data_IF_541982302735
#
_entry.id   IF_541982302735
#
_cell.length_a   1.000
_cell.length_b   1.000
_cell.length_c   1.000
_cell.angle_alpha   90.00
_cell.angle_beta   90.00
_cell.angle_gamma   90.00
#
_symmetry.space_group_name_H-M   'P 1'
#
loop_
_entity.id
_entity.type
_entity.pdbx_description
1 polymer ?
#
# COMPACT_ATOMS: atom_id res chain seq x y z
N UNK A 1 5.18 -10.27 -14.85
CA UNK A 1 6.29 -9.66 -14.28
C UNK A 1 7.89 -10.88 -14.19
N UNK A 2 8.50 -10.58 -14.24
CA UNK A 2 9.75 -11.40 -14.11
C UNK A 2 10.01 -12.14 -12.59
N UNK A 3 9.56 -13.33 -12.52
CA UNK A 3 10.12 -13.89 -11.40
C UNK A 3 11.24 -13.60 -10.72
N UNK A 4 12.35 -13.16 -11.32
CA UNK A 4 13.84 -12.98 -10.87
C UNK A 4 13.54 -11.38 -10.37
N UNK A 5 12.70 -10.80 -10.54
CA UNK A 5 12.43 -9.39 -10.49
C UNK A 5 11.61 -9.32 -8.77
N UNK A 6 10.50 -10.24 -9.10
CA UNK A 6 9.81 -10.13 -7.66
C UNK A 6 11.11 -11.34 -6.64
N UNK A 7 11.71 -12.10 -7.22
CA UNK A 7 12.70 -12.94 -5.87
C UNK A 7 13.32 -11.71 -5.27
N UNK A 8 13.84 -10.94 -5.98
CA UNK A 8 15.14 -9.91 -5.27
C UNK A 8 14.53 -9.31 -4.51
N UNK A 9 13.70 -8.30 -4.73
CA UNK A 9 12.59 -7.51 -4.07
C UNK A 9 11.97 -8.29 -3.08
N UNK A 10 11.35 -9.49 -2.91
CA UNK A 10 11.23 -10.65 -1.88
C UNK A 10 12.04 -10.24 -0.76
N UNK A 11 13.11 -10.69 -1.19
CA UNK A 11 14.68 -10.72 -0.28
C UNK A 11 14.84 -9.43 0.23
N UNK A 12 14.77 -8.44 -0.17
CA UNK A 12 15.06 -7.14 0.06
C UNK A 12 14.11 -6.54 1.47
N UNK A 13 12.51 -7.40 1.05
CA UNK A 13 11.68 -7.00 1.89
C UNK A 13 11.60 -7.70 3.35
N UNK A 14 12.21 -9.22 3.27
CA UNK A 14 12.22 -10.26 4.55
C UNK A 14 13.51 -9.52 4.90
N UNK A 15 14.79 -9.02 4.63
CA UNK A 15 16.04 -8.86 4.85
C UNK A 15 15.00 -7.48 6.05
N UNK A 16 14.65 -6.25 5.56
CA UNK A 16 14.18 -5.07 6.06
C UNK A 16 12.96 -5.51 7.17
N UNK A 17 12.84 -6.56 7.44
CA UNK A 17 11.71 -7.02 8.05
C UNK A 17 10.11 -6.77 7.93
N UNK A 18 10.06 -6.58 6.51
CA UNK A 18 9.19 -6.02 6.05
C UNK A 18 7.46 -6.71 5.47
N UNK A 19 8.41 -7.78 5.49
CA UNK A 19 7.53 -8.94 4.94
C UNK A 19 7.94 -10.79 5.66
N UNK A 20 7.11 -11.20 5.68
CA UNK A 20 7.36 -13.02 6.50
C UNK A 20 8.20 -13.58 5.22
N UNK A 21 9.33 -14.72 5.71
CA UNK A 21 9.84 -15.41 4.46
C UNK A 21 8.80 -16.54 3.69
N UNK A 22 7.73 -16.96 4.65
CA UNK A 22 6.54 -17.80 4.34
C UNK A 22 5.60 -16.90 3.06
N UNK A 23 5.72 -15.31 3.34
CA UNK A 23 4.45 -14.89 2.85
C UNK A 23 4.94 -14.74 0.63
N UNK A 24 4.25 -14.50 0.22
CA UNK A 24 4.67 -14.85 -1.39
C UNK A 24 4.05 -12.49 -1.73
N UNK A 25 5.22 -12.64 -2.44
CA UNK A 25 5.00 -11.45 -2.93
C UNK A 25 4.06 -11.09 -4.58
N UNK A 26 3.28 -10.68 -5.10
CA UNK A 26 2.53 -10.80 -6.02
C UNK A 26 3.01 -9.97 -7.07
N UNK A 27 3.10 -8.80 -6.70
CA UNK A 27 3.65 -7.89 -7.58
C UNK A 27 4.17 -6.55 -6.54
N UNK A 28 4.66 -5.72 -7.05
CA UNK A 28 4.97 -4.02 -7.20
C UNK A 28 5.41 -3.08 -8.27
N UNK A 29 5.25 -1.77 -7.81
CA UNK A 29 5.31 -1.08 -8.79
C UNK A 29 5.50 0.33 -8.41
N UNK A 30 5.26 1.29 -8.81
CA UNK A 30 5.44 2.91 -8.52
C UNK A 30 4.34 3.07 -7.86
N UNK A 31 4.36 4.22 -7.14
CA UNK A 31 2.78 4.48 -6.17
C UNK A 31 3.36 5.76 -5.85
N UNK A 32 2.66 6.79 -5.71
CA UNK A 32 2.55 7.84 -4.78
C UNK A 32 1.44 7.66 -3.76
N UNK A 33 2.35 8.58 -2.28
CA UNK A 33 1.52 7.97 -1.11
C UNK A 33 1.58 9.30 -0.45
N UNK A 34 0.56 9.43 0.24
CA UNK A 34 0.23 10.88 1.12
C UNK A 34 0.51 10.63 2.21
N UNK A 35 1.58 11.24 3.33
CA UNK A 35 1.84 11.26 3.94
C UNK A 35 0.57 11.51 5.59
N UNK A 36 0.39 10.59 6.31
CA UNK A 36 -0.37 11.07 7.28
C UNK A 36 -0.25 12.16 7.66
N UNK A 37 0.87 12.59 8.74
CA UNK A 37 0.99 13.79 9.41
C UNK A 37 1.25 15.03 8.86
N UNK A 38 1.03 14.96 7.50
CA UNK A 38 0.56 16.34 7.16
C UNK A 38 -1.22 16.93 6.86
N UNK A 39 -1.54 17.34 8.29
CA UNK A 39 -2.87 17.43 8.34
C UNK A 39 -3.62 18.58 7.23
N UNK A 40 -2.53 19.23 6.94
CA UNK A 40 -2.33 20.36 5.89
C UNK A 40 -2.58 19.78 4.21
N UNK A 41 -2.60 20.29 3.55
CA UNK A 41 -2.96 19.81 2.07
C UNK A 41 -2.09 18.57 1.78
N UNK A 42 -2.18 17.24 1.61
CA UNK A 42 -1.01 16.43 1.63
C UNK A 42 -0.25 16.05 0.18
N UNK A 43 0.92 16.43 0.68
CA UNK A 43 2.01 16.12 -0.56
C UNK A 43 2.13 15.07 -0.97
N UNK A 44 1.68 14.71 -1.97
CA UNK A 44 2.52 13.21 -2.95
C UNK A 44 3.29 13.19 -2.91
N UNK A 45 4.06 11.89 -2.41
CA UNK A 45 5.63 11.68 -2.55
C UNK A 45 5.50 10.20 -2.91
N UNK A 46 6.50 10.37 -3.88
CA UNK A 46 6.93 9.28 -4.64
C UNK A 46 7.46 7.94 -4.01
N UNK A 47 7.26 6.82 -4.49
CA UNK A 47 7.84 5.51 -3.58
C UNK A 47 7.50 4.61 -4.78
N UNK A 48 7.19 3.29 -4.02
CA UNK A 48 7.04 2.05 -4.65
C UNK A 48 5.64 1.38 -3.16
N UNK A 49 5.19 0.76 -4.30
CA UNK A 49 3.76 -0.10 -3.23
C UNK A 49 4.04 -1.78 -3.94
N UNK A 50 4.18 -2.57 -2.67
CA UNK A 50 4.22 -3.82 -2.79
C UNK A 50 3.43 -4.38 -2.30
N UNK A 51 2.63 -5.36 -3.07
CA UNK A 51 1.12 -6.36 -2.90
C UNK A 51 1.92 -7.68 -2.53
N UNK A 52 1.33 -7.96 -1.23
CA UNK A 52 2.29 -9.45 -0.97
C UNK A 52 0.66 -10.22 -0.33
N UNK A 53 0.70 -11.63 -0.20
CA UNK A 53 -0.47 -12.31 0.00
C UNK A 53 -1.28 -11.60 1.12
N UNK A 54 -0.37 -11.17 1.89
CA UNK A 54 -0.65 -10.91 3.34
C UNK A 54 -0.66 -9.55 3.27
N UNK A 55 -0.55 -8.99 3.06
CA UNK A 55 -0.40 -6.61 3.09
C UNK A 55 0.27 -6.12 2.10
N UNK A 56 -0.08 -5.03 2.22
CA UNK A 56 0.36 -3.90 1.32
C UNK A 56 1.64 -3.44 2.20
N UNK A 57 2.69 -3.00 1.35
CA UNK A 57 4.50 -1.98 2.27
C UNK A 57 4.25 -1.49 1.43
N UNK A 58 4.44 -0.18 1.48
CA UNK A 58 4.48 1.51 0.91
C UNK A 58 6.06 1.79 1.90
N UNK A 59 6.79 1.91 0.82
CA UNK A 59 8.15 2.63 0.55
C UNK A 59 7.72 3.81 0.13
N UNK A 60 8.61 4.93 0.54
CA UNK A 60 8.24 6.03 0.37
C UNK A 60 9.56 7.23 0.87
N UNK A 61 9.97 7.60 -0.24
CA UNK A 61 11.07 8.89 0.15
C UNK A 61 12.92 8.19 0.30
N UNK A 62 13.99 9.45 0.62
CA UNK A 62 14.95 8.62 1.02
C UNK A 62 15.21 8.29 2.15
N UNK A 63 14.38 8.39 3.16
CA UNK A 63 14.96 8.24 4.58
C UNK A 63 14.07 7.01 4.49
N UNK A 64 13.39 5.79 3.74
CA UNK A 64 12.81 4.85 3.90
C UNK A 64 11.90 4.77 5.08
N UNK A 65 10.72 6.19 4.49
CA UNK A 65 9.51 5.74 5.49
C UNK A 65 8.84 5.04 4.68
N UNK A 66 8.27 4.12 5.73
CA UNK A 66 7.42 2.74 4.99
C UNK A 66 6.16 2.88 6.03
N UNK A 67 5.45 2.21 4.91
CA UNK A 67 3.58 1.83 5.89
C UNK A 67 3.67 0.25 5.84
N UNK A 68 2.90 -0.56 6.64
CA UNK A 68 2.63 -1.91 6.49
C UNK A 68 1.17 -2.01 7.12
N UNK A 69 0.87 -2.22 6.13
CA UNK A 69 -0.74 -2.47 6.04
C UNK A 69 -1.58 -3.68 6.11
N UNK A 70 -1.34 -4.73 7.20
CA UNK A 70 -2.23 -5.82 6.92
C UNK A 70 -3.69 -6.10 6.34
N UNK A 71 -4.07 -6.35 5.52
CA UNK A 71 -5.38 -6.52 4.51
C UNK A 71 -6.51 -6.95 5.98
N UNK A 72 -6.25 -7.79 6.78
CA UNK A 72 -7.20 -8.10 7.74
C UNK A 72 -7.58 -7.02 8.42
N UNK A 73 -6.36 -6.09 8.84
CA UNK A 73 -6.96 -4.51 8.98
C UNK A 73 -7.65 -4.00 8.47
N UNK A 74 -7.88 -3.78 7.23
CA UNK A 74 -8.08 -2.67 6.32
C UNK A 74 -10.06 -2.78 6.52
N UNK A 75 -10.70 -1.62 6.88
CA UNK A 75 -12.11 -1.99 7.21
C UNK A 75 -12.87 -0.98 5.90
N UNK A 76 -12.38 -0.43 5.36
CA UNK A 76 -12.93 0.07 4.46
C UNK A 76 -11.76 0.84 3.20
N UNK A 77 -12.69 0.52 1.82
CA UNK A 77 -11.88 1.23 0.44
C UNK A 77 -12.47 2.35 -0.19
N UNK A 78 -12.07 3.26 -0.71
CA UNK A 78 -12.50 4.52 -1.88
C UNK A 78 -11.95 4.67 -2.67
N UNK A 79 -11.94 5.62 -3.40
CA UNK A 79 -11.22 6.29 -4.76
C UNK A 79 -11.24 7.52 -4.35
N UNK A 80 -9.97 8.11 -4.26
CA UNK A 80 -9.55 9.60 -4.66
C UNK A 80 -8.66 9.88 -5.62
N UNK A 81 -8.40 11.14 -5.61
CA UNK A 81 -7.83 11.97 -6.69
C UNK A 81 -6.59 12.54 -6.42
N UNK A 82 -5.04 12.43 -7.25
CA UNK A 82 -4.07 13.01 -7.02
C UNK A 82 -3.93 13.83 -8.13
N UNK A 83 -4.34 15.16 -7.63
CA UNK A 83 -4.65 16.61 -8.24
C UNK A 83 -6.02 15.74 -9.42
N UNK A 84 -5.36 16.17 -10.89
CA UNK A 84 -6.66 16.14 -11.72
C UNK A 84 -6.58 14.39 -12.17
N UNK A 85 -5.17 13.91 -11.66
CA UNK A 85 -5.58 12.11 -11.60
C UNK A 85 -6.43 11.56 -10.97
N UNK A 86 -7.53 10.62 -11.75
CA UNK A 86 -8.22 9.89 -10.62
C UNK A 86 -7.45 8.50 -10.74
N UNK A 87 -6.58 8.32 -9.69
CA UNK A 87 -5.51 7.02 -9.53
C UNK A 87 -5.56 6.85 -8.51
N UNK A 88 -6.35 7.39 -7.64
CA UNK A 88 -6.03 7.20 -5.81
C UNK A 88 -6.91 6.17 -5.48
N UNK A 89 -6.52 5.78 -4.24
CA UNK A 89 -7.33 4.14 -3.81
C UNK A 89 -6.72 5.04 -1.73
N UNK A 90 -8.19 4.82 -1.43
CA UNK A 90 -8.00 5.72 0.03
C UNK A 90 -8.50 4.44 0.82
N UNK A 91 -7.38 3.75 1.40
CA UNK A 91 -7.25 2.50 2.76
C UNK A 91 -7.83 2.74 4.10
N UNK A 92 -8.81 2.87 4.60
CA UNK A 92 -9.16 2.59 6.18
C UNK A 92 -8.84 1.90 6.95
N UNK A 93 -7.95 1.83 7.68
CA UNK A 93 -7.83 0.53 8.59
C UNK A 93 -6.96 1.01 9.63
N UNK A 94 -7.26 -0.08 10.57
CA UNK A 94 -6.49 0.31 12.23
C UNK A 94 -5.19 -0.15 11.81
N UNK A 95 -4.60 0.95 12.41
CA UNK A 95 -3.27 1.27 12.83
C UNK A 95 -2.46 0.08 14.05
N UNK A 96 -1.37 -0.74 13.30
CA UNK A 96 -0.80 -1.74 14.57
C UNK A 96 -0.30 -1.20 16.10
N UNK A 97 0.66 0.14 15.63
CA UNK A 97 0.78 0.80 16.51
C UNK A 97 0.22 1.76 17.42
N UNK A 98 -0.59 2.09 16.99
CA UNK A 98 -1.72 3.13 18.27
C UNK A 98 -3.25 2.33 18.03
N UNK A 99 -3.64 1.67 17.70
CA UNK A 99 -4.73 0.88 17.51
C UNK A 99 -6.44 1.96 17.21
N UNK A 100 -5.46 3.27 16.71
CA UNK A 100 -6.53 4.31 15.44
C UNK A 100 -7.09 3.71 14.41
N UNK A 101 -8.14 3.83 14.28
CA UNK A 101 -8.00 3.62 12.79
C UNK A 101 -7.86 4.80 11.74
N UNK A 102 -7.01 4.96 10.95
CA UNK A 102 -6.29 6.00 10.08
C UNK A 102 -7.00 5.30 8.28
N UNK A 103 -6.81 6.70 8.09
CA UNK A 103 -6.89 6.58 6.53
C UNK A 103 -5.39 6.94 5.77
N UNK A 104 -5.32 5.69 4.86
CA UNK A 104 -3.98 6.04 4.00
C UNK A 104 -4.34 6.21 2.67
N UNK A 105 -3.82 6.89 1.97
CA UNK A 105 -3.89 7.56 0.49
C UNK A 105 -2.57 6.92 -0.33
N UNK A 106 -2.99 6.43 -1.54
CA UNK A 106 -1.92 6.05 -2.14
C UNK A 106 -2.40 6.34 -4.00
N UNK A 107 -1.51 6.44 -4.69
CA UNK A 107 -2.16 7.06 -6.28
C UNK A 107 -1.52 5.90 -7.07
N UNK A 108 -1.87 5.36 -7.65
CA UNK A 108 -1.19 4.26 -8.67
C UNK A 108 -1.71 3.96 -10.15
N UNK A 109 -1.23 3.13 -10.84
CA UNK A 109 -1.56 2.79 -12.48
C UNK A 109 -2.78 1.41 -11.88
N UNK A 110 -3.13 1.04 -12.82
CA UNK A 110 -4.44 0.00 -12.79
C UNK A 110 -5.08 -0.21 -11.28
N UNK A 111 -5.81 1.39 -10.85
CA UNK A 111 -5.99 1.44 -9.83
C UNK A 111 -7.30 0.29 -9.48
N UNK A 112 -8.37 0.07 -10.64
CA UNK A 112 -9.53 -0.70 -10.59
C UNK A 112 -8.39 -2.08 -10.38
N UNK A 113 -7.98 -2.58 -10.57
CA UNK A 113 -7.52 -4.28 -10.58
C UNK A 113 -6.48 -4.41 -8.81
N UNK A 114 -6.42 -3.29 -8.79
CA UNK A 114 -5.54 -3.45 -7.15
C UNK A 114 -6.74 -3.07 -5.57
N UNK A 115 -7.66 -1.76 -6.33
CA UNK A 115 -8.87 -1.81 -5.55
C UNK A 115 -9.08 -3.37 -5.35
N UNK A 116 -9.73 -3.94 -6.20
CA UNK A 116 -10.37 -5.51 -6.52
C UNK A 116 -9.44 -6.66 -5.69
N UNK A 117 -8.55 -6.50 -6.12
CA UNK A 117 -7.41 -7.39 -4.96
C UNK A 117 -7.33 -6.68 -3.98
N UNK A 118 -7.10 -5.84 -3.15
CA UNK A 118 -7.39 -5.04 -1.60
C UNK A 118 -8.73 -5.77 -1.62
N UNK A 119 -9.68 -5.53 -1.98
CA UNK A 119 -11.33 -5.84 -1.67
C UNK A 119 -11.54 -7.30 -1.38
N UNK A 120 -10.71 -8.10 -2.45
CA UNK A 120 -10.97 -9.50 -2.03
C UNK A 120 -10.02 -10.04 -0.61
N UNK A 121 -8.70 -9.33 -0.51
CA UNK A 121 -7.98 -10.00 0.31
C UNK A 121 -8.56 -9.10 1.86
N UNK A 122 -9.16 -8.54 1.96
CA UNK A 122 -9.72 -7.52 2.99
C UNK A 122 -11.30 -8.11 3.49
N UNK A 123 -11.95 -8.52 2.30
CA UNK A 123 -13.27 -9.19 3.18
C UNK A 123 -14.07 -7.96 2.68
N UNK A 124 -13.47 -6.67 2.17
CA UNK A 124 -14.75 -5.58 1.76
C UNK A 124 -15.22 -5.07 1.16
N UNK A 125 -16.57 -4.44 1.16
CA UNK A 125 -17.03 -3.83 -0.37
C UNK A 125 -16.12 -3.21 -1.01
N UNK A 126 -16.44 -3.33 -2.33
CA UNK A 126 -15.77 -2.33 -3.64
C UNK A 126 -16.27 -1.38 -3.30
N UNK A 127 -15.57 0.05 -3.27
CA UNK A 127 -16.09 1.59 -3.61
C UNK A 127 -16.53 1.39 -4.66
#
# INVERSE_FOLDING_TARGET
MNDAKLEKQKKNLVEAGLMAQEDTLVDFLQASYVERLTKKMGTWKQGWAYFTQERLIVITGLLNSNIVIPYETITELGKCSQGLFPMGISITHKDAETGEIVTDKISLTKREKWIEFLAGKAGVAMP
#
